data_IF_259149339806
#
_entry.id   IF_259149339806
#
_cell.length_a   1.000
_cell.length_b   1.000
_cell.length_c   1.000
_cell.angle_alpha   90.00
_cell.angle_beta   90.00
_cell.angle_gamma   90.00
#
_symmetry.space_group_name_H-M   'P 1'
#
loop_
_entity.id
_entity.type
_entity.pdbx_description
1 polymer ?
#
# COMPACT_ATOMS: atom_id res chain seq x y z
N UNK A 1 11.20 34.68 16.32
CA UNK A 1 10.21 34.91 15.49
C UNK A 1 10.65 33.54 14.09
N UNK A 2 11.55 32.31 14.22
CA UNK A 2 12.10 31.56 13.54
C UNK A 2 11.52 30.40 13.90
N UNK A 3 10.80 30.08 15.06
CA UNK A 3 10.19 28.53 15.50
C UNK A 3 8.65 28.57 14.35
N UNK A 4 7.98 30.10 14.91
CA UNK A 4 6.86 30.30 14.21
C UNK A 4 6.86 30.21 12.51
N UNK A 5 7.69 30.64 11.82
CA UNK A 5 7.98 30.41 10.51
C UNK A 5 7.99 28.60 9.76
N UNK A 6 8.95 28.27 11.14
CA UNK A 6 9.24 26.59 10.87
C UNK A 6 7.96 26.06 11.07
N UNK A 7 6.80 26.41 12.05
CA UNK A 7 5.17 26.06 12.40
C UNK A 7 4.47 25.99 10.78
N UNK A 8 4.80 27.29 10.58
CA UNK A 8 3.35 27.70 9.43
C UNK A 8 4.24 26.88 7.55
N UNK A 9 5.32 26.85 7.58
CA UNK A 9 5.75 26.33 6.68
C UNK A 9 5.40 24.71 6.70
N UNK A 10 5.45 24.12 8.22
CA UNK A 10 4.70 22.23 8.32
C UNK A 10 3.57 22.40 7.96
N UNK A 11 2.32 23.51 8.22
CA UNK A 11 0.98 23.78 7.56
C UNK A 11 0.98 23.74 6.22
N UNK A 12 1.66 24.62 5.47
CA UNK A 12 1.29 24.80 4.03
C UNK A 12 1.66 23.39 3.37
N UNK A 13 2.14 22.54 3.51
CA UNK A 13 2.59 21.48 3.07
C UNK A 13 1.61 20.13 2.52
N UNK A 14 -0.09 20.42 3.10
CA UNK A 14 -1.28 20.24 2.95
C UNK A 14 -2.11 20.03 1.83
N UNK A 15 -1.86 21.02 0.90
CA UNK A 15 -2.08 20.91 -0.60
C UNK A 15 -1.49 20.14 -1.78
N UNK A 16 -0.67 19.64 -1.34
CA UNK A 16 -0.08 19.00 -2.62
C UNK A 16 0.30 17.67 -2.10
N UNK A 17 -0.52 16.60 -3.54
CA UNK A 17 -0.20 15.39 -3.77
C UNK A 17 0.59 14.43 -2.78
N UNK A 18 1.52 13.87 -2.16
CA UNK A 18 2.17 13.43 -1.12
C UNK A 18 2.74 12.30 -1.83
N UNK A 19 2.07 10.97 -2.37
CA UNK A 19 2.74 10.09 -2.46
C UNK A 19 3.22 9.70 -4.30
N UNK A 20 3.65 9.83 -4.82
CA UNK A 20 4.14 9.22 -6.80
C UNK A 20 3.74 7.84 -6.92
N UNK A 21 3.75 7.36 -6.32
CA UNK A 21 3.75 5.37 -6.39
C UNK A 21 2.36 5.26 -5.85
N UNK A 22 2.12 3.87 -6.16
CA UNK A 22 0.48 2.90 -5.77
C UNK A 22 1.65 1.93 -5.08
N UNK A 23 2.82 1.29 -5.54
CA UNK A 23 3.43 -0.02 -4.94
C UNK A 23 4.87 -0.06 -5.16
N UNK A 24 5.77 -0.50 -3.96
CA UNK A 24 7.27 -0.38 -4.50
C UNK A 24 7.60 -1.28 -3.23
N UNK A 25 8.87 -1.92 -3.67
CA UNK A 25 9.78 -3.41 -2.73
C UNK A 25 11.27 -2.69 -3.19
N UNK A 26 11.86 -3.66 -2.35
CA UNK A 26 13.17 -3.36 -2.09
C UNK A 26 13.59 -3.70 -0.50
N UNK A 27 14.63 -2.81 -0.53
CA UNK A 27 15.56 -3.42 0.76
C UNK A 27 15.39 -2.17 1.56
N UNK A 28 15.79 -2.63 3.15
CA UNK A 28 15.90 -1.82 4.41
C UNK A 28 17.05 -2.08 4.81
N UNK A 29 17.64 -1.44 5.12
CA UNK A 29 19.35 -1.23 5.73
C UNK A 29 19.60 -0.08 7.15
N UNK A 30 19.83 -1.07 7.67
CA UNK A 30 20.09 0.34 9.02
C UNK A 30 21.03 -0.97 10.28
N UNK A 31 20.25 -0.26 11.62
CA UNK A 31 20.78 -1.41 12.45
C UNK A 31 20.42 -2.84 12.01
N UNK A 32 19.81 -3.21 11.50
CA UNK A 32 19.42 -4.47 10.73
C UNK A 32 18.97 -4.38 9.41
N UNK A 33 19.23 -5.59 8.61
CA UNK A 33 18.75 -5.85 7.23
C UNK A 33 17.58 -6.10 6.87
N UNK A 34 16.67 -6.46 5.74
CA UNK A 34 15.26 -6.52 5.99
C UNK A 34 15.23 -5.99 4.04
N UNK A 35 13.79 -6.83 3.72
CA UNK A 35 13.30 -6.34 2.95
C UNK A 35 12.29 -5.57 3.36
N UNK A 36 11.20 -4.42 2.26
CA UNK A 36 10.30 -3.82 2.71
C UNK A 36 9.57 -4.21 1.33
N UNK A 37 7.96 -4.10 1.83
CA UNK A 37 7.24 -3.82 0.68
C UNK A 37 6.04 -2.56 0.94
N UNK A 38 5.81 -1.69 0.35
CA UNK A 38 5.10 -0.77 0.41
C UNK A 38 3.95 -0.83 -0.55
N UNK A 39 2.24 -0.38 -0.20
CA UNK A 39 1.11 -0.11 -0.91
C UNK A 39 0.49 0.96 -0.66
N UNK A 40 0.09 1.45 -1.04
CA UNK A 40 -0.79 2.38 -1.08
C UNK A 40 -2.24 2.25 -1.26
N UNK A 41 -3.35 2.30 -0.10
CA UNK A 41 -4.24 2.35 0.13
C UNK A 41 -5.41 3.15 0.11
N UNK A 42 -5.76 4.04 -1.51
CA UNK A 42 -6.67 5.17 -1.37
C UNK A 42 -7.74 5.07 -0.32
N UNK A 43 -8.18 3.87 -0.25
CA UNK A 43 -9.74 3.36 -0.26
C UNK A 43 -9.80 3.82 1.29
N UNK A 44 -8.53 3.95 2.53
CA UNK A 44 -8.76 4.05 3.93
C UNK A 44 -8.50 5.68 3.69
N UNK A 45 -7.05 6.51 3.64
CA UNK A 45 -6.96 7.49 3.61
C UNK A 45 -6.34 7.92 2.24
N UNK A 46 -6.47 9.16 1.75
CA UNK A 46 -5.62 9.23 0.44
C UNK A 46 -4.53 8.92 0.11
N UNK A 47 -3.45 9.63 1.07
CA UNK A 47 -2.12 8.91 1.11
C UNK A 47 -1.95 8.26 2.41
N UNK A 48 -2.08 7.47 2.89
CA UNK A 48 -2.37 5.83 3.69
C UNK A 48 -1.41 5.02 2.62
N UNK A 49 -0.36 4.19 3.52
CA UNK A 49 0.61 3.38 2.90
C UNK A 49 0.23 2.13 4.02
N UNK A 50 0.03 0.76 3.61
CA UNK A 50 0.59 -0.39 4.21
C UNK A 50 1.68 -0.41 3.84
N UNK A 51 2.85 -0.67 4.98
CA UNK A 51 4.32 -1.24 4.50
C UNK A 51 4.23 -2.38 5.62
N UNK A 52 5.09 -3.19 4.91
CA UNK A 52 5.53 -5.15 5.49
C UNK A 52 6.73 -4.85 5.54
N UNK A 53 7.81 -5.49 6.23
CA UNK A 53 8.97 -5.26 6.69
C UNK A 53 9.01 -6.65 7.55
N UNK A 54 10.32 -7.38 6.62
CA UNK A 54 10.39 -8.65 6.68
C UNK A 54 12.35 -8.14 7.01
N UNK A 55 12.82 -7.93 8.37
CA UNK A 55 14.36 -8.17 8.88
C UNK A 55 15.11 -9.30 9.74
N UNK A 56 15.92 -9.63 9.55
CA UNK A 56 17.01 -10.61 9.83
C UNK A 56 18.29 -9.68 10.52
N UNK A 57 18.64 -10.51 11.31
CA UNK A 57 19.73 -9.71 12.41
C UNK A 57 20.98 -10.59 11.77
N UNK A 58 21.84 -9.48 11.84
CA UNK A 58 23.04 -9.66 11.13
C UNK A 58 24.03 -10.44 12.24
N UNK A 59 23.06 -10.78 13.61
CA UNK A 59 24.47 -11.31 14.45
C UNK A 59 23.53 -12.57 15.26
N UNK A 60 22.63 -12.71 14.98
CA UNK A 60 21.37 -13.33 15.81
C UNK A 60 20.82 -13.76 14.88
N UNK A 61 20.44 -15.26 14.72
CA UNK A 61 19.71 -16.26 14.04
C UNK A 61 18.18 -15.88 14.13
N UNK A 62 17.69 -14.41 13.98
CA UNK A 62 16.16 -13.97 14.75
C UNK A 62 16.14 -13.20 13.36
N UNK A 63 14.45 -13.64 13.44
CA UNK A 63 13.62 -12.62 12.02
C UNK A 63 12.65 -11.90 12.87
N UNK A 64 12.19 -10.89 12.24
CA UNK A 64 11.22 -9.66 12.57
C UNK A 64 10.47 -9.63 11.42
N UNK A 65 9.28 -9.78 11.39
CA UNK A 65 8.41 -9.33 10.71
C UNK A 65 7.32 -8.13 11.21
N UNK A 66 7.27 -7.07 10.44
CA UNK A 66 6.21 -6.11 10.82
C UNK A 66 5.53 -5.61 9.92
N UNK A 67 4.42 -4.97 10.08
CA UNK A 67 3.08 -4.38 9.52
C UNK A 67 2.83 -2.99 9.82
N UNK A 68 3.04 -2.30 9.49
CA UNK A 68 2.82 -0.59 9.64
C UNK A 68 1.56 -0.27 9.08
N UNK A 69 0.91 0.86 9.39
CA UNK A 69 0.11 1.85 8.42
C UNK A 69 1.06 3.33 8.94
N UNK A 70 1.16 3.54 7.47
CA UNK A 70 1.87 5.09 7.59
C UNK A 70 0.91 6.24 6.63
N UNK A 71 1.10 7.12 7.40
CA UNK A 71 0.61 8.39 7.00
C UNK A 71 1.54 9.05 6.13
N UNK A 72 1.32 9.40 4.98
CA UNK A 72 2.35 10.03 4.00
C UNK A 72 2.23 11.82 3.60
N UNK A 73 2.34 12.92 4.06
CA UNK A 73 2.94 14.27 3.79
C UNK A 73 4.02 14.45 2.80
N UNK A 74 3.53 15.11 1.87
CA UNK A 74 4.22 15.79 0.67
C UNK A 74 5.09 17.34 2.01
N UNK A 75 6.21 17.12 1.93
CA UNK A 75 7.30 18.40 2.64
C UNK A 75 7.27 19.68 1.22
N UNK A 76 8.26 19.12 0.77
CA UNK A 76 8.50 20.20 -0.78
C UNK A 76 7.67 19.61 -1.80
N UNK A 77 7.42 18.84 -2.30
CA UNK A 77 7.56 18.44 -3.63
C UNK A 77 6.84 17.04 -3.30
N UNK A 78 5.95 16.03 -4.34
CA UNK A 78 5.37 15.46 -4.25
C UNK A 78 6.37 13.90 -4.45
N UNK A 79 7.60 14.32 -4.93
CA UNK A 79 8.95 13.46 -4.37
C UNK A 79 9.47 13.42 -3.02
N UNK A 80 9.10 14.28 -2.25
CA UNK A 80 10.02 14.75 -0.96
C UNK A 80 8.38 14.48 -0.48
N UNK A 81 8.55 13.24 0.59
CA UNK A 81 7.45 13.40 1.36
C UNK A 81 7.83 12.89 2.90
N UNK A 82 7.00 13.08 4.04
CA UNK A 82 7.36 12.82 5.28
C UNK A 82 6.62 11.87 5.74
N UNK A 83 6.46 11.08 6.65
CA UNK A 83 5.57 10.06 6.69
C UNK A 83 6.13 9.28 8.24
N UNK A 84 4.88 9.15 8.86
CA UNK A 84 4.57 8.97 10.46
C UNK A 84 3.21 7.43 10.25
N UNK A 85 3.92 7.17 11.11
CA UNK A 85 2.72 5.40 11.55
C UNK A 85 3.25 4.56 12.64
N UNK A 86 1.86 3.56 12.96
CA UNK A 86 2.56 2.53 13.80
C UNK A 86 1.79 1.28 13.02
N UNK A 87 2.33 0.05 13.67
CA UNK A 87 1.58 -1.31 13.71
C UNK A 87 2.64 -2.45 14.68
N UNK A 88 2.59 -3.52 13.78
CA UNK A 88 2.77 -4.70 14.75
C UNK A 88 3.72 -4.79 14.32
N UNK A 89 4.58 -6.05 15.26
CA UNK A 89 5.92 -6.43 15.02
C UNK A 89 5.75 -8.40 15.76
N UNK A 90 5.93 -8.87 15.17
CA UNK A 90 6.05 -10.06 15.78
C UNK A 90 7.64 -11.04 14.97
N UNK A 91 8.19 -11.64 15.85
CA UNK A 91 9.77 -12.20 16.13
C UNK A 91 9.59 -13.43 15.72
N UNK A 92 10.71 -14.28 15.59
CA UNK A 92 11.22 -15.69 15.58
C UNK A 92 12.82 -15.51 15.90
N UNK A 93 12.71 -16.69 16.96
CA UNK A 93 14.53 -16.78 17.25
C UNK A 93 14.70 -18.43 16.90
N UNK A 94 15.53 -18.66 15.95
CA UNK A 94 15.71 -19.69 15.99
C UNK A 94 17.26 -20.43 16.74
N UNK A 95 17.08 -19.93 17.50
CA UNK A 95 18.25 -19.91 18.57
C UNK A 95 17.66 -20.55 19.87
N UNK A 96 18.48 -22.17 19.98
CA UNK A 96 17.99 -22.72 20.97
C UNK A 96 18.77 -22.72 22.19
N UNK A 97 18.34 -22.09 23.29
CA UNK A 97 18.63 -22.18 24.40
C UNK A 97 19.35 -22.81 25.16
N UNK A 98 20.77 -22.83 25.43
CA UNK A 98 21.50 -24.29 25.90
C UNK A 98 20.82 -24.77 26.91
N UNK A 99 20.50 -23.88 28.21
CA UNK A 99 20.00 -24.45 29.19
C UNK A 99 19.21 -24.95 29.55
N UNK A 100 17.89 -24.58 28.36
CA UNK A 100 16.31 -25.11 28.72
C UNK A 100 15.87 -25.65 27.52
N UNK A 101 16.98 -26.34 26.23
CA UNK A 101 16.17 -26.86 25.58
C UNK A 101 14.91 -26.48 25.01
N UNK A 102 14.08 -25.23 25.07
CA UNK A 102 13.28 -24.50 24.83
C UNK A 102 13.45 -23.36 23.62
N UNK A 103 12.69 -23.67 22.41
CA UNK A 103 12.64 -22.30 21.67
C UNK A 103 12.29 -20.85 22.46
N UNK A 104 12.86 -20.12 22.43
CA UNK A 104 12.63 -18.60 22.99
C UNK A 104 11.55 -18.16 22.02
N UNK A 105 10.53 -17.57 23.09
CA UNK A 105 9.42 -16.92 22.16
C UNK A 105 9.57 -15.69 21.39
N UNK A 106 9.50 -15.64 19.98
CA UNK A 106 9.66 -14.76 19.45
C UNK A 106 9.01 -13.16 20.14
N UNK A 107 9.99 -11.91 19.57
CA UNK A 107 8.97 -10.34 20.30
C UNK A 107 7.96 -10.15 19.53
N UNK A 108 6.69 -10.19 20.21
CA UNK A 108 5.30 -9.51 19.70
C UNK A 108 5.60 -8.50 20.52
N UNK A 109 4.69 -7.48 19.70
CA UNK A 109 4.31 -6.06 20.44
C UNK A 109 4.11 -5.28 19.28
N UNK A 110 3.98 -3.92 19.40
CA UNK A 110 3.08 -2.51 18.74
C UNK A 110 4.84 -1.77 18.47
N UNK A 111 5.02 -1.05 17.03
CA UNK A 111 5.83 -0.02 16.59
C UNK A 111 5.64 0.79 15.67
N UNK A 112 6.19 1.86 16.52
CA UNK A 112 6.23 3.21 15.43
C UNK A 112 6.94 3.77 14.78
N UNK A 113 6.92 4.38 13.81
CA UNK A 113 7.92 4.75 12.84
C UNK A 113 7.51 6.74 12.34
N UNK A 114 8.53 7.02 11.93
CA UNK A 114 8.69 8.33 11.29
C UNK A 114 9.77 8.63 10.41
N UNK A 115 9.79 9.07 9.51
CA UNK A 115 10.74 9.17 8.17
C UNK A 115 10.47 9.88 7.48
N UNK A 116 11.41 10.33 6.43
CA UNK A 116 11.74 11.11 5.38
C UNK A 116 11.63 9.65 3.90
N UNK A 117 10.69 10.19 2.85
CA UNK A 117 11.89 9.45 1.58
C UNK A 117 11.36 10.81 0.61
N UNK A 118 12.10 10.71 -0.48
CA UNK A 118 12.66 10.74 -1.56
C UNK A 118 12.22 9.99 -2.73
N UNK A 119 11.06 10.69 -3.54
CA UNK A 119 11.28 9.53 -5.01
C UNK A 119 11.64 10.07 -6.53
N UNK A 120 12.98 9.24 -6.79
CA UNK A 120 13.71 9.71 -7.95
C UNK A 120 13.91 8.91 -9.18
N UNK A 121 12.87 9.37 -10.01
CA UNK A 121 12.34 8.19 -11.25
C UNK A 121 11.66 7.01 -11.19
N UNK A 122 12.18 6.07 -10.64
CA UNK A 122 11.23 4.64 -10.25
C UNK A 122 11.97 4.04 -8.80
N UNK A 123 12.79 5.06 -8.62
CA UNK A 123 13.50 4.58 -6.70
C UNK A 123 13.36 5.39 -6.13
N UNK A 124 12.89 4.92 -4.85
CA UNK A 124 12.43 5.33 -3.78
C UNK A 124 13.66 5.28 -2.26
N UNK A 125 13.91 6.32 -1.96
CA UNK A 125 14.95 6.57 -0.91
C UNK A 125 14.20 6.91 0.28
N UNK A 126 14.46 6.10 1.56
CA UNK A 126 13.38 6.59 3.11
C UNK A 126 14.40 6.17 3.79
N UNK A 127 14.70 7.24 5.11
CA UNK A 127 15.27 7.45 6.06
C UNK A 127 14.01 7.22 7.04
N UNK A 128 14.53 6.56 7.94
CA UNK A 128 13.10 6.07 9.35
C UNK A 128 14.11 6.20 10.51
N UNK A 129 13.16 6.26 11.88
CA UNK A 129 13.14 6.16 13.11
C UNK A 129 12.22 4.96 12.88
N UNK A 130 12.54 3.99 13.85
CA UNK A 130 11.02 2.99 14.20
C UNK A 130 11.28 2.66 15.97
N UNK A 131 10.76 3.63 17.01
CA UNK A 131 10.78 2.90 17.95
C UNK A 131 9.95 1.71 18.32
N UNK A 132 9.84 0.67 18.94
CA UNK A 132 9.31 -0.52 19.00
C UNK A 132 8.96 -1.02 20.23
N UNK A 133 7.82 -1.23 20.88
CA UNK A 133 7.67 -1.85 23.02
C UNK A 133 7.14 -3.20 22.18
N UNK A 134 8.15 -4.04 22.68
CA UNK A 134 7.62 -5.87 23.24
C UNK A 134 6.31 -5.70 23.89
N UNK A 135 5.45 -6.37 24.36
CA UNK A 135 4.61 -6.66 25.01
C UNK A 135 4.71 -8.04 25.33
N UNK A 136 5.18 -9.28 24.62
CA UNK A 136 5.64 -9.94 25.23
C UNK A 136 6.94 -10.62 24.27
N UNK A 137 7.52 -11.48 25.01
CA UNK A 137 9.13 -11.99 24.09
C UNK A 137 10.16 -11.36 23.82
N UNK A 138 11.29 -11.84 23.70
CA UNK A 138 12.06 -10.74 23.29
C UNK A 138 13.10 -10.26 24.74
N UNK A 139 14.33 -9.71 24.25
CA UNK A 139 14.99 -9.60 25.16
C UNK A 139 15.23 -8.11 25.70
N UNK A 140 14.41 -6.91 25.41
CA UNK A 140 13.81 -5.43 25.77
C UNK A 140 12.81 -5.07 25.46
N UNK A 141 12.03 -4.31 26.46
CA UNK A 141 10.75 -4.00 26.26
C UNK A 141 10.93 -2.77 25.62
N UNK A 142 11.92 -1.88 25.42
CA UNK A 142 11.96 -1.39 24.34
C UNK A 142 13.30 -1.15 23.53
N UNK A 143 13.05 -0.65 22.13
CA UNK A 143 13.99 -0.39 21.51
C UNK A 143 13.93 0.37 20.54
N UNK A 144 14.62 0.95 19.60
CA UNK A 144 14.57 1.89 18.67
C UNK A 144 15.37 1.30 17.69
N UNK A 145 15.38 1.23 16.05
CA UNK A 145 15.88 1.30 14.95
C UNK A 145 15.74 2.43 13.91
N UNK A 146 17.19 2.61 13.51
CA UNK A 146 17.01 3.68 12.38
C UNK A 146 17.13 3.13 11.35
N UNK A 147 17.06 3.06 10.03
CA UNK A 147 17.37 2.46 8.75
C UNK A 147 17.38 3.24 7.69
N UNK A 148 17.85 3.05 6.57
CA UNK A 148 17.94 3.56 5.08
C UNK A 148 16.99 2.75 4.22
N UNK A 149 16.38 2.65 3.64
CA UNK A 149 15.50 1.78 2.70
C UNK A 149 15.33 2.99 1.28
N UNK A 150 15.91 1.60 0.28
CA UNK A 150 15.78 1.73 -1.45
C UNK A 150 15.18 0.48 -1.92
N UNK A 151 13.57 1.41 -2.06
CA UNK A 151 12.48 0.31 -2.63
C UNK A 151 12.61 1.24 -4.16
N UNK A 152 12.61 0.04 -5.11
CA UNK A 152 12.09 0.22 -6.74
C UNK A 152 10.27 0.52 -6.91
N UNK A 153 10.10 1.17 -8.04
CA UNK A 153 8.70 1.81 -7.67
C UNK A 153 8.26 0.54 -8.90
N UNK A 154 7.30 -0.33 -8.57
CA UNK A 154 7.13 -1.44 -9.12
C UNK A 154 5.68 -0.61 -9.87
N UNK A 155 4.58 -0.05 -9.16
CA UNK A 155 3.57 0.20 -9.66
C UNK A 155 3.44 2.33 -9.35
N UNK A 156 3.26 3.01 -10.53
CA UNK A 156 3.32 4.39 -10.09
C UNK A 156 1.89 4.66 -9.99
N UNK A 157 1.53 6.19 -9.74
CA UNK A 157 0.04 6.49 -8.78
C UNK A 157 -0.69 6.28 -9.89
N UNK A 158 -1.72 5.58 -9.00
CA UNK A 158 -2.93 5.55 -10.00
C UNK A 158 -2.95 4.29 -10.69
N UNK A 159 -1.86 3.42 -10.90
CA UNK A 159 -1.53 2.36 -12.11
C UNK A 159 -2.95 1.07 -11.31
N UNK A 160 -2.67 0.99 -10.12
CA UNK A 160 -3.30 -0.21 -9.62
C UNK A 160 -5.16 0.23 -9.46
N UNK A 161 -5.51 1.64 -8.57
CA UNK A 161 -6.16 1.71 -8.03
C UNK A 161 -6.76 2.18 -9.46
N UNK A 162 -6.99 3.35 -10.05
CA UNK A 162 -7.72 3.69 -11.08
C UNK A 162 -7.76 2.57 -12.66
N UNK A 163 -6.62 2.09 -13.02
CA UNK A 163 -7.21 1.37 -13.84
C UNK A 163 -8.10 -0.14 -13.62
N UNK A 164 -8.06 -0.64 -12.49
CA UNK A 164 -9.03 -1.74 -12.52
C UNK A 164 -10.59 -0.90 -12.24
N UNK A 165 -10.95 0.33 -11.48
CA UNK A 165 -12.45 0.87 -11.94
C UNK A 165 -12.44 1.40 -13.56
N UNK A 166 -11.86 2.23 -14.30
CA UNK A 166 -11.80 2.34 -15.52
C UNK A 166 -12.00 0.85 -16.53
N UNK A 167 -11.29 -0.14 -16.20
CA UNK A 167 -11.50 -1.60 -16.91
C UNK A 167 -13.29 -2.08 -16.55
N UNK A 168 -13.17 -1.41 -15.20
CA UNK A 168 -14.85 -2.41 -14.73
C UNK A 168 -16.07 -1.49 -15.77
N UNK A 169 -15.37 -0.21 -15.86
CA UNK A 169 -16.47 0.76 -16.35
C UNK A 169 -16.67 0.45 -17.96
N UNK A 170 -15.39 0.04 -18.00
CA UNK A 170 -15.17 -0.01 -19.91
C UNK A 170 -16.06 -1.83 -19.83
N UNK A 171 -15.89 -2.58 -19.28
CA UNK A 171 -16.63 -3.76 -19.09
C UNK A 171 -18.46 -3.95 -18.90
N UNK A 172 -18.49 -2.57 -18.45
CA UNK A 172 -19.80 -2.57 -17.67
C UNK A 172 -20.16 -1.74 -19.00
N UNK A 173 -20.04 -0.60 -19.30
CA UNK A 173 -20.26 -0.33 -20.95
C UNK A 173 -20.77 -1.35 -21.92
N UNK A 174 -19.53 -2.06 -22.22
CA UNK A 174 -19.46 -2.80 -23.40
C UNK A 174 -21.00 -3.74 -23.46
N UNK A 175 -21.08 -4.18 -21.74
CA UNK A 175 -22.24 -5.28 -21.82
C UNK A 175 -23.60 -4.34 -21.79
N UNK A 176 -23.88 -3.18 -20.90
CA UNK A 176 -25.16 -2.35 -21.89
C UNK A 176 -25.26 -2.16 -23.03
N UNK A 177 -24.56 -1.90 -24.38
CA UNK A 177 -24.34 -2.27 -25.58
C UNK A 177 -24.92 -3.12 -26.51
N UNK A 178 -24.23 -4.51 -25.79
CA UNK A 178 -24.67 -5.80 -26.10
C UNK A 178 -26.13 -6.44 -25.77
N UNK A 179 -26.78 -5.83 -24.77
CA UNK A 179 -28.19 -6.01 -23.89
C UNK A 179 -28.91 -4.81 -24.87
N UNK A 180 -28.52 -4.05 -24.91
CA UNK A 180 -29.38 -3.05 -25.59
C UNK A 180 -29.29 -3.78 -27.22
N UNK A 181 -28.13 -3.76 -27.51
CA UNK A 181 -28.38 -4.60 -28.98
C UNK A 181 -29.11 -6.42 -28.69
N UNK A 182 -28.95 -6.73 -28.38
CA UNK A 182 -30.09 -8.08 -28.01
C UNK A 182 -31.39 -7.34 -27.92
N UNK A 183 -31.95 -6.58 -26.89
CA UNK A 183 -33.52 -6.57 -26.71
C UNK A 183 -33.52 -5.66 -28.24
N UNK A 184 -32.81 -4.82 -29.00
CA UNK A 184 -33.62 -4.14 -30.08
C UNK A 184 -33.33 -5.38 -31.42
N UNK A 185 -32.74 -6.37 -31.71
CA UNK A 185 -32.63 -7.34 -32.45
C UNK A 185 -33.67 -8.25 -32.16
N UNK A 186 -34.75 -8.50 -30.46
CA UNK A 186 -35.61 -9.00 -29.86
C UNK A 186 -37.32 -8.58 -30.54
N UNK A 187 -36.92 -6.81 -30.64
CA UNK A 187 -38.22 -6.02 -30.92
C UNK A 187 -38.48 -6.14 -31.91
N UNK A 188 -37.41 -6.69 -33.42
CA UNK A 188 -37.05 -6.42 -34.30
C UNK A 188 -37.62 -7.70 -34.97
N UNK A 189 -37.77 -8.75 -34.39
CA UNK A 189 -37.93 -10.44 -34.41
C UNK A 189 -39.62 -10.40 -34.39
N UNK A 190 -39.96 -9.82 -33.25
CA UNK A 190 -41.21 -9.39 -32.87
C UNK A 190 -42.32 -8.68 -34.13
N UNK A 191 -41.54 -7.39 -34.24
CA UNK A 191 -42.09 -6.69 -35.13
C UNK A 191 -42.39 -7.32 -37.14
N UNK A 192 -40.61 -8.20 -37.17
CA UNK A 192 -40.97 -8.49 -38.47
C UNK A 192 -42.20 -10.21 -38.56
N UNK A 193 -41.87 -10.70 -36.98
CA UNK A 193 -43.13 -11.65 -36.35
C UNK A 193 -44.38 -11.23 -37.07
N UNK A 194 -44.99 -9.89 -36.41
CA UNK A 194 -46.35 -9.61 -36.73
C UNK A 194 -46.57 -8.97 -37.81
N UNK A 195 -45.73 -8.58 -38.51
CA UNK A 195 -45.81 -8.21 -40.16
C UNK A 195 -45.83 -9.60 -40.96
N UNK A 196 -45.20 -10.72 -40.86
CA UNK A 196 -45.55 -11.65 -41.27
C UNK A 196 -47.09 -12.26 -41.22
N UNK A 197 -47.84 -12.23 -40.32
CA UNK A 197 -48.68 -12.52 -39.89
C UNK A 197 -49.74 -11.90 -40.46
N UNK A 198 -49.42 -10.42 -40.46
CA UNK A 198 -50.58 -9.88 -41.24
C UNK A 198 -50.94 -9.96 -42.86
N UNK A 199 -49.54 -10.72 -43.13
CA UNK A 199 -49.94 -10.09 -44.55
C UNK A 199 -50.04 -11.81 -44.64
N UNK A 200 -49.86 -12.96 -44.33
CA UNK A 200 -51.12 -14.03 -44.41
C UNK A 200 -52.57 -13.98 -44.37
N UNK A 201 -52.84 -12.84 -43.60
CA UNK A 201 -54.49 -13.09 -43.25
C UNK A 201 -54.83 -12.06 -44.21
N UNK A 202 -54.12 -11.16 -45.42
CA UNK A 202 -54.49 -10.33 -45.83
C UNK A 202 -54.88 -11.20 -47.48
N UNK A 203 -54.18 -12.47 -47.91
CA UNK A 203 -54.15 -13.69 -48.81
C UNK A 203 -55.25 -14.52 -48.51
N UNK A 204 -56.21 -14.36 -47.63
CA UNK A 204 -57.84 -15.34 -47.77
C UNK A 204 -58.54 -14.36 -48.11
#
# INVERSE_FOLDING_TARGET
MNRTLLFLFVLSASCLGAQSYDAALGLRLGTEWGATAQIRLPLVQKNFVAETILQSSLQRDEGLFTILGKQHRPLLSRRLNLFYGAGLHTGWNNEIDPETNEKSAGPFGVTGVVGAEMTIGKVNLSYDFKPAVNISGGNSVLYTQTAVSVRYVIAKRHDIWDKAKERDQRRARKQRQRDKRKAQRQQDREARGKQWFEFWKKGN
#
